data_IF_458362666140
#
_entry.id   IF_458362666140
#
_cell.length_a   1.000
_cell.length_b   1.000
_cell.length_c   1.000
_cell.angle_alpha   90.00
_cell.angle_beta   90.00
_cell.angle_gamma   90.00
#
_symmetry.space_group_name_H-M   'P 1'
#
loop_
_entity.id
_entity.type
_entity.pdbx_description
1 polymer ?
#
# COMPACT_ATOMS: atom_id res chain seq x y z
N UNK A 1 27.61 39.04 19.91
CA UNK A 1 27.12 40.40 18.80
C UNK A 1 28.26 40.59 17.86
N UNK A 2 28.20 40.06 16.65
CA UNK A 2 27.53 40.08 15.60
C UNK A 2 27.72 39.20 14.61
N UNK A 3 26.82 39.08 13.63
CA UNK A 3 26.34 38.09 12.46
C UNK A 3 27.13 38.35 10.96
N UNK A 4 27.38 37.87 10.31
CA UNK A 4 27.55 38.08 9.01
C UNK A 4 28.30 36.61 8.44
N UNK A 5 27.53 35.35 7.45
CA UNK A 5 27.73 34.82 7.03
C UNK A 5 26.93 34.95 5.55
N UNK A 6 27.80 34.99 4.49
CA UNK A 6 27.14 35.66 2.84
C UNK A 6 26.48 34.59 2.17
N UNK A 7 25.46 35.01 1.87
CA UNK A 7 24.69 34.25 0.73
C UNK A 7 25.19 34.23 -0.64
N UNK A 8 25.47 32.46 -1.23
CA UNK A 8 25.94 32.59 -2.54
C UNK A 8 24.59 31.51 -2.88
N UNK A 9 24.06 32.09 -3.86
CA UNK A 9 22.83 31.31 -4.61
C UNK A 9 23.76 31.12 -5.84
N UNK A 10 23.59 29.46 -6.05
CA UNK A 10 23.66 29.04 -7.46
C UNK A 10 22.47 28.72 -7.71
N UNK A 11 21.55 29.05 -8.41
CA UNK A 11 20.89 28.89 -9.69
C UNK A 11 20.53 27.14 -10.38
N UNK A 12 19.57 27.08 -10.39
CA UNK A 12 20.05 25.28 -11.11
C UNK A 12 19.73 26.25 -12.77
N UNK A 13 20.74 26.04 -13.53
CA UNK A 13 20.35 26.18 -15.26
C UNK A 13 20.63 24.71 -15.30
N UNK A 14 18.98 24.71 -16.46
CA UNK A 14 18.87 24.14 -17.73
C UNK A 14 17.84 23.07 -17.70
N UNK A 15 16.91 23.35 -18.22
CA UNK A 15 16.01 21.98 -18.38
C UNK A 15 16.37 21.75 -19.80
N UNK A 16 16.81 20.37 -19.84
CA UNK A 16 16.30 19.83 -21.18
C UNK A 16 15.31 19.28 -21.80
N UNK A 17 14.53 20.01 -22.99
CA UNK A 17 13.92 19.11 -23.50
C UNK A 17 12.64 18.37 -23.63
N UNK A 18 11.41 18.73 -23.51
CA UNK A 18 10.02 17.81 -23.12
C UNK A 18 10.11 16.68 -24.49
N UNK A 19 9.92 15.33 -24.72
CA UNK A 19 9.28 15.05 -26.61
C UNK A 19 8.27 15.05 -25.80
N UNK A 20 6.95 15.85 -26.50
CA UNK A 20 5.55 14.89 -26.65
C UNK A 20 5.33 13.62 -27.07
N UNK A 21 5.34 12.79 -26.46
CA UNK A 21 4.34 11.76 -26.93
C UNK A 21 3.62 11.60 -26.39
N UNK A 22 1.85 11.81 -26.97
CA UNK A 22 0.71 11.78 -26.49
C UNK A 22 0.37 10.21 -27.08
N UNK A 23 0.91 9.12 -26.09
CA UNK A 23 -0.25 7.51 -26.31
C UNK A 23 -0.85 8.07 -25.21
N UNK A 24 -2.37 7.98 -25.45
CA UNK A 24 -3.49 7.48 -24.16
C UNK A 24 -3.22 6.45 -23.81
N UNK A 25 -2.62 5.78 -22.45
CA UNK A 25 -3.28 5.18 -21.48
C UNK A 25 -4.49 5.99 -21.19
N UNK A 26 -5.78 5.84 -21.55
CA UNK A 26 -6.83 5.54 -20.47
C UNK A 26 -6.64 4.71 -19.41
N UNK A 27 -5.41 5.24 -18.50
CA UNK A 27 -5.37 4.37 -17.39
C UNK A 27 -6.34 4.33 -16.64
N UNK A 28 -7.90 3.85 -17.48
CA UNK A 28 -9.10 3.88 -16.81
C UNK A 28 -8.76 3.63 -15.10
N UNK A 29 -9.37 4.55 -13.92
CA UNK A 29 -8.24 4.43 -12.94
C UNK A 29 -9.66 3.20 -12.35
N UNK A 30 -8.98 2.32 -12.38
CA UNK A 30 -9.78 1.30 -11.48
C UNK A 30 -10.13 1.61 -10.46
N UNK A 31 -11.41 1.49 -10.47
CA UNK A 31 -12.12 2.19 -9.34
C UNK A 31 -12.15 1.47 -8.29
N UNK A 32 -10.87 1.36 -7.70
CA UNK A 32 -10.42 0.71 -6.61
C UNK A 32 -11.50 0.80 -5.57
N UNK A 33 -12.40 -0.57 -5.08
CA UNK A 33 -13.52 -0.86 -4.16
C UNK A 33 -12.25 -0.96 -3.21
N UNK A 34 -13.04 -0.32 -1.28
CA UNK A 34 -12.85 -0.48 -0.21
C UNK A 34 -13.79 -1.06 0.44
N UNK A 35 -12.93 -1.51 1.84
CA UNK A 35 -13.64 -1.85 3.19
C UNK A 35 -12.47 -2.21 4.40
N UNK A 36 -13.27 -2.60 5.59
CA UNK A 36 -12.52 -3.06 6.49
C UNK A 36 -12.65 -4.83 6.51
N UNK A 37 -11.40 -5.52 6.95
CA UNK A 37 -10.96 -6.46 7.03
C UNK A 37 -11.73 -7.42 8.29
N UNK A 38 -12.45 -8.23 8.23
CA UNK A 38 -13.07 -8.53 9.48
C UNK A 38 -12.52 -10.06 9.69
N UNK A 39 -11.47 -10.73 8.71
CA UNK A 39 -10.31 -11.93 9.39
C UNK A 39 -9.52 -11.84 8.35
N UNK A 40 -8.22 -12.61 9.06
CA UNK A 40 -7.18 -13.02 8.15
C UNK A 40 -6.81 -13.86 7.68
N UNK A 41 -5.78 -14.42 7.24
CA UNK A 41 -5.04 -15.38 6.97
C UNK A 41 -3.86 -15.10 6.10
N UNK A 42 -2.64 -15.58 7.17
CA UNK A 42 -1.03 -15.57 6.49
C UNK A 42 -0.61 -16.80 6.22
N UNK A 43 0.20 -16.40 4.54
CA UNK A 43 0.17 -18.07 4.63
C UNK A 43 1.74 -17.99 4.74
N UNK A 44 2.18 -19.42 5.42
CA UNK A 44 3.63 -19.41 5.51
C UNK A 44 4.28 -20.02 4.92
N UNK A 45 4.06 -20.73 3.91
CA UNK A 45 4.75 -21.50 2.60
C UNK A 45 3.71 -20.64 1.40
N UNK A 46 4.37 -20.30 0.35
CA UNK A 46 3.33 -20.08 -1.14
C UNK A 46 2.15 -20.98 -1.26
N UNK A 47 1.44 -20.94 -1.49
CA UNK A 47 0.71 -21.56 -2.21
C UNK A 47 -0.41 -21.40 -3.53
N UNK A 48 -0.67 -21.95 -4.72
CA UNK A 48 0.40 -23.14 -5.06
C UNK A 48 1.53 -23.11 -5.29
N UNK A 49 2.87 -24.05 -5.20
CA UNK A 49 3.99 -24.08 -5.78
C UNK A 49 4.29 -23.23 -7.01
N UNK A 50 5.24 -22.25 -6.58
CA UNK A 50 5.82 -21.52 -7.74
C UNK A 50 5.29 -19.83 -7.43
N UNK A 51 4.01 -19.71 -6.63
CA UNK A 51 3.48 -18.72 -6.41
C UNK A 51 4.13 -17.60 -5.42
N UNK A 52 4.00 -16.43 -5.03
CA UNK A 52 3.97 -15.95 -3.70
C UNK A 52 3.40 -15.92 -2.49
N UNK A 53 3.47 -16.46 -1.63
CA UNK A 53 2.68 -16.39 -0.64
C UNK A 53 2.74 -15.15 0.23
N UNK A 54 0.87 -15.15 -0.07
CA UNK A 54 -0.09 -13.99 0.54
C UNK A 54 -0.70 -13.99 1.89
N UNK A 55 -0.89 -12.69 1.90
CA UNK A 55 -1.92 -12.36 3.07
C UNK A 55 -3.15 -12.21 2.77
N UNK A 56 -3.87 -13.04 3.13
CA UNK A 56 -5.28 -12.81 2.70
C UNK A 56 -6.36 -11.97 3.24
N UNK A 57 -7.31 -11.31 3.13
CA UNK A 57 -7.88 -10.69 3.75
C UNK A 57 -9.15 -10.88 3.94
N UNK A 58 -10.25 -10.66 4.77
CA UNK A 58 -11.34 -11.01 4.05
C UNK A 58 -12.55 -9.90 4.45
N UNK A 59 -13.13 -9.18 3.16
CA UNK A 59 -13.66 -8.03 3.26
C UNK A 59 -14.83 -7.99 2.31
N UNK A 60 -15.72 -7.31 2.63
CA UNK A 60 -17.05 -7.52 1.97
C UNK A 60 -17.51 -8.86 1.27
N UNK A 61 -17.35 -9.80 2.12
CA UNK A 61 -18.10 -10.99 2.09
C UNK A 61 -16.51 -11.96 1.28
N UNK A 62 -15.45 -11.31 0.63
CA UNK A 62 -14.90 -12.31 -0.47
C UNK A 62 -13.39 -12.23 -0.09
N UNK A 63 -12.84 -12.99 -0.13
CA UNK A 63 -11.32 -12.94 0.47
C UNK A 63 -10.25 -12.12 -0.79
N UNK A 64 -9.96 -11.18 -0.05
CA UNK A 64 -8.22 -10.47 -1.18
C UNK A 64 -7.17 -10.73 -0.73
N UNK A 65 -6.24 -10.78 -1.29
CA UNK A 65 -4.69 -11.18 -1.24
C UNK A 65 -3.33 -9.74 -1.47
N UNK A 66 -2.79 -9.97 -0.63
CA UNK A 66 -1.70 -9.02 -0.98
C UNK A 66 -0.61 -10.11 -1.08
N UNK A 67 0.13 -10.05 -2.20
CA UNK A 67 1.24 -11.08 -2.69
C UNK A 67 2.86 -10.74 -1.99
N UNK A 68 3.52 -11.19 -1.05
CA UNK A 68 4.54 -10.78 -0.81
C UNK A 68 4.59 -9.80 0.08
N UNK A 69 3.69 -9.76 1.11
CA UNK A 69 3.45 -8.86 1.95
C UNK A 69 5.09 -8.71 2.96
N UNK A 70 5.50 -7.51 2.80
CA UNK A 70 6.51 -7.09 4.32
C UNK A 70 6.37 -7.52 5.13
N UNK A 71 7.72 -7.96 6.49
CA UNK A 71 7.35 -7.99 7.47
C UNK A 71 6.91 -7.39 8.63
N UNK A 72 6.70 -5.71 8.24
CA UNK A 72 6.11 -4.65 9.02
C UNK A 72 4.60 -4.69 8.52
N UNK A 73 3.91 -4.82 7.50
CA UNK A 73 2.85 -5.56 7.01
C UNK A 73 2.37 -6.33 7.85
N UNK A 74 2.52 -7.17 7.56
CA UNK A 74 2.39 -8.55 8.31
C UNK A 74 2.53 -8.40 9.66
N UNK A 75 3.35 -7.57 10.42
CA UNK A 75 3.13 -7.31 11.96
C UNK A 75 1.95 -6.54 12.28
N UNK A 76 1.87 -5.61 11.44
CA UNK A 76 0.95 -4.24 11.67
C UNK A 76 -0.53 -5.08 12.06
N UNK A 77 -0.97 -6.31 10.67
CA UNK A 77 -1.70 -6.78 10.19
C UNK A 77 -2.15 -7.41 11.56
N UNK A 78 -1.19 -8.78 11.61
CA UNK A 78 -1.80 -9.27 13.16
C UNK A 78 -1.78 -8.58 14.34
N UNK A 79 -1.34 -7.67 14.54
CA UNK A 79 -1.42 -6.88 16.10
C UNK A 79 -2.73 -6.43 15.66
N UNK A 80 -3.86 -6.00 14.98
CA UNK A 80 -4.79 -5.60 14.39
C UNK A 80 -5.72 -6.13 15.01
N UNK A 81 -5.79 -7.77 14.53
CA UNK A 81 -6.15 -8.93 14.61
C UNK A 81 -6.46 -9.71 16.03
N UNK A 82 -4.89 -9.68 16.29
CA UNK A 82 -4.85 -10.55 17.56
C UNK A 82 -4.38 -9.56 19.21
N UNK A 83 -3.89 -8.57 19.03
CA UNK A 83 -3.48 -7.98 19.86
C UNK A 83 -4.45 -6.97 20.32
N UNK A 84 -4.89 -6.23 19.46
CA UNK A 84 -5.71 -4.51 19.82
C UNK A 84 -6.80 -4.90 18.34
N UNK A 85 -7.87 -6.33 18.78
CA UNK A 85 -8.96 -6.37 18.14
C UNK A 85 -10.11 -5.44 18.28
N UNK A 86 -10.20 -4.62 19.33
CA UNK A 86 -11.53 -3.72 19.71
C UNK A 86 -10.64 -1.96 19.25
N UNK A 87 -9.70 -1.96 18.88
CA UNK A 87 -8.90 -0.55 18.78
C UNK A 87 -8.35 -0.28 17.56
N UNK A 88 -8.01 -1.64 16.97
CA UNK A 88 -7.58 -1.24 15.49
C UNK A 88 -8.57 -2.08 14.19
N UNK A 89 -8.86 -1.33 13.52
CA UNK A 89 -9.14 -1.88 12.14
C UNK A 89 -8.21 -1.78 10.86
N UNK A 90 -8.32 -2.68 9.90
CA UNK A 90 -7.53 -2.63 8.69
C UNK A 90 -8.51 -2.61 7.73
N UNK A 91 -8.32 -1.37 7.04
CA UNK A 91 -8.79 -0.42 5.81
C UNK A 91 -8.44 -0.94 4.89
N UNK A 92 -8.97 -1.66 3.82
CA UNK A 92 -8.08 -2.20 2.51
C UNK A 92 -8.73 -1.57 1.40
N UNK A 93 -8.41 -1.31 -0.03
CA UNK A 93 -8.16 -0.99 -1.19
C UNK A 93 -8.37 -1.67 -2.31
N UNK A 94 -8.92 -2.37 -3.04
CA UNK A 94 -8.84 -3.41 -3.77
C UNK A 94 -9.21 -3.66 -4.81
N UNK A 95 -8.85 -4.49 -5.87
CA UNK A 95 -9.79 -4.20 -7.34
C UNK A 95 -10.04 -5.86 -7.38
N UNK A 96 -11.00 -6.56 -7.89
CA UNK A 96 -11.00 -7.89 -7.47
C UNK A 96 -10.59 -8.57 -6.49
N UNK A 97 -9.89 -9.62 -6.64
CA UNK A 97 -9.35 -10.52 -5.67
C UNK A 97 -8.10 -9.43 -4.97
N UNK A 98 -7.48 -8.53 -6.17
CA UNK A 98 -6.16 -8.10 -4.96
C UNK A 98 -6.11 -6.79 -4.34
N UNK A 99 -5.56 -6.72 -3.32
CA UNK A 99 -5.22 -5.78 -2.64
C UNK A 99 -4.05 -5.01 -3.38
N UNK A 100 -4.75 -3.74 -3.23
CA UNK A 100 -3.98 -2.30 -3.97
C UNK A 100 -3.66 -1.64 -2.96
N UNK A 101 -3.97 -1.52 -1.84
CA UNK A 101 -3.30 -0.83 -0.53
C UNK A 101 -3.85 -1.16 0.81
N UNK A 102 -3.63 -0.98 2.12
CA UNK A 102 -3.62 -1.24 3.07
C UNK A 102 -3.40 -0.24 4.04
N UNK A 103 -4.14 0.03 5.07
CA UNK A 103 -4.02 1.23 5.96
C UNK A 103 -4.40 0.27 7.53
N UNK A 104 -3.76 0.23 8.73
CA UNK A 104 -3.91 -0.28 10.22
C UNK A 104 -4.35 1.30 11.19
N UNK A 105 -5.37 1.36 11.23
CA UNK A 105 -5.94 2.75 12.00
C UNK A 105 -6.68 2.58 13.32
N UNK A 106 -6.87 2.99 14.04
CA UNK A 106 -7.32 3.34 15.14
C UNK A 106 -8.81 3.27 14.37
N UNK A 107 -9.97 2.50 15.23
CA UNK A 107 -11.24 2.41 14.98
C UNK A 107 -12.20 3.65 15.33
#
# INVERSE_FOLDING_TARGET
>A
MTNNSSESGTSPEDLPNVPENEKGADTQAATAETGIAIRYWLELIPYPAGSARSLWLFVNDEWRHLDDPDLGTQISVQNAFCKCPERLEVQVWYSGDKIQGLLVKTK
#
